data_IF_898411842251
#
_entry.id   IF_898411842251
#
_cell.length_a   1.000
_cell.length_b   1.000
_cell.length_c   1.000
_cell.angle_alpha   90.00
_cell.angle_beta   90.00
_cell.angle_gamma   90.00
#
_symmetry.space_group_name_H-M   'P 1'
#
loop_
_entity.id
_entity.type
_entity.pdbx_description
1 polymer ?
#
# COMPACT_ATOMS: atom_id res chain seq x y z
N UNK A 1 10.52 -14.52 -4.47
CA UNK A 1 11.35 -13.26 -4.09
C UNK A 1 10.61 -12.33 -3.23
N UNK A 2 11.57 -11.34 -2.53
CA UNK A 2 10.99 -9.89 -1.37
C UNK A 2 11.34 -9.26 -2.80
N UNK A 3 11.37 -8.16 -2.69
CA UNK A 3 11.59 -6.79 -3.34
C UNK A 3 10.77 -5.58 -2.73
N UNK A 4 11.41 -4.67 -2.76
CA UNK A 4 11.33 -3.06 -2.70
C UNK A 4 11.30 -2.29 -3.45
N UNK A 5 9.58 -1.51 -4.12
CA UNK A 5 9.96 -0.92 -5.09
C UNK A 5 9.16 0.88 -4.83
N UNK A 6 9.41 2.04 -4.79
CA UNK A 6 8.92 2.96 -4.96
C UNK A 6 7.74 3.31 -5.46
N UNK A 7 6.67 3.47 -4.61
CA UNK A 7 5.51 4.05 -5.47
C UNK A 7 4.89 5.14 -5.11
N UNK A 8 3.63 5.33 -5.82
CA UNK A 8 2.98 6.50 -5.15
C UNK A 8 1.09 6.17 -5.10
N UNK A 9 1.04 6.49 -3.61
CA UNK A 9 -0.62 6.47 -3.48
C UNK A 9 -1.43 6.85 -4.63
N UNK A 10 -2.81 6.15 -4.69
CA UNK A 10 -3.08 6.23 -5.76
C UNK A 10 -4.85 6.90 -5.22
N UNK A 11 -5.22 5.64 -4.21
CA UNK A 11 -6.65 5.75 -2.82
C UNK A 11 -6.05 4.87 -1.99
N UNK A 12 -6.80 5.25 -1.09
CA UNK A 12 -6.75 4.55 0.40
C UNK A 12 -8.14 4.47 1.11
N UNK A 13 -9.13 3.59 1.14
CA UNK A 13 -10.61 3.08 1.59
C UNK A 13 -10.32 2.50 2.73
N UNK A 14 -10.73 3.19 3.76
CA UNK A 14 -10.92 2.50 5.18
C UNK A 14 -11.79 0.96 4.82
N UNK A 15 -11.77 -0.25 5.48
CA UNK A 15 -12.46 -0.92 5.12
C UNK A 15 -12.62 -1.73 7.09
N UNK A 16 -13.89 -1.47 7.81
CA UNK A 16 -14.04 -2.29 8.73
C UNK A 16 -13.96 -4.41 8.58
N UNK A 17 -13.30 -4.50 9.18
CA UNK A 17 -13.29 -6.25 9.18
C UNK A 17 -13.06 -6.30 10.85
N UNK A 18 -14.06 -6.51 11.16
CA UNK A 18 -14.37 -7.07 12.71
C UNK A 18 -13.66 -6.16 13.86
N UNK A 19 -14.14 -5.00 13.15
CA UNK A 19 -13.26 -3.96 14.53
C UNK A 19 -12.07 -3.43 14.23
N UNK A 20 -11.11 -3.94 13.46
CA UNK A 20 -10.28 -3.80 12.82
C UNK A 20 -10.13 -2.85 11.13
N UNK A 21 -9.59 -1.63 11.36
CA UNK A 21 -9.36 -1.23 9.94
C UNK A 21 -8.60 -1.27 9.10
N UNK A 22 -8.60 -1.90 8.34
CA UNK A 22 -7.96 -2.50 7.24
C UNK A 22 -8.27 -1.23 5.84
N UNK A 23 -7.09 -1.09 5.32
CA UNK A 23 -6.84 0.12 4.22
C UNK A 23 -7.11 -0.65 2.95
N UNK A 24 -7.94 -0.53 1.75
CA UNK A 24 -7.54 -1.14 0.73
C UNK A 24 -6.95 0.32 -0.01
N UNK A 25 -5.72 -0.13 -0.41
CA UNK A 25 -4.61 0.59 -1.73
C UNK A 25 -4.43 0.29 -2.52
N UNK A 26 -4.40 1.98 -3.10
CA UNK A 26 -4.32 1.37 -4.84
C UNK A 26 -2.48 2.04 -4.62
N UNK A 27 -2.00 1.46 -5.79
CA UNK A 27 -1.15 2.69 -6.07
C UNK A 27 -0.50 2.11 -7.48
N UNK A 28 0.26 3.14 -7.65
CA UNK A 28 1.16 3.58 -9.36
C UNK A 28 2.82 3.01 -8.96
N UNK A 29 2.96 2.25 -10.18
CA UNK A 29 4.55 2.18 -10.26
C UNK A 29 5.29 3.07 -10.95
N UNK A 30 6.43 2.83 -11.20
CA UNK A 30 7.38 4.05 -11.95
C UNK A 30 7.22 3.70 -13.18
N UNK A 31 6.52 2.27 -13.57
CA UNK A 31 6.69 1.45 -15.02
C UNK A 31 4.82 2.25 -15.57
N UNK A 32 4.38 2.95 -14.68
CA UNK A 32 2.98 3.06 -14.92
C UNK A 32 1.63 1.93 -14.70
N UNK A 33 2.29 0.57 -14.13
CA UNK A 33 1.40 0.05 -14.31
C UNK A 33 0.47 0.00 -12.56
N UNK A 34 -0.42 -0.26 -11.91
CA UNK A 34 -1.32 -0.43 -10.79
C UNK A 34 -1.36 -1.59 -9.96
N UNK A 35 -1.18 -1.50 -8.97
CA UNK A 35 -0.70 -2.30 -7.73
C UNK A 35 -2.30 -1.89 -6.73
N UNK A 36 -2.78 -2.71 -6.26
CA UNK A 36 -3.60 -3.12 -5.32
C UNK A 36 -3.48 -3.84 -4.24
N UNK A 37 -3.82 -3.85 -2.88
CA UNK A 37 -3.43 -4.59 -1.82
C UNK A 37 -4.63 -4.18 -0.39
N UNK A 38 -4.77 -5.17 -0.17
CA UNK A 38 -5.99 -4.77 1.10
C UNK A 38 -4.41 -5.38 2.03
N UNK A 39 -4.53 -3.95 3.08
CA UNK A 39 -3.32 -4.00 4.14
C UNK A 39 -4.03 -3.74 5.44
N UNK A 40 -3.36 -4.61 6.67
CA UNK A 40 -3.71 -4.29 8.44
C UNK A 40 -3.64 -2.97 8.21
N UNK A 41 -3.49 -2.51 9.45
CA UNK A 41 -3.17 -1.31 10.33
C UNK A 41 -1.20 -1.51 10.23
N UNK A 42 -1.17 -2.29 10.78
CA UNK A 42 0.36 -2.69 11.23
C UNK A 42 1.39 -2.56 9.82
N UNK A 43 0.99 -2.20 8.81
CA UNK A 43 1.48 -2.70 7.68
C UNK A 43 1.32 -1.16 6.29
N UNK A 44 0.59 -0.49 7.08
CA UNK A 44 0.39 1.22 6.60
C UNK A 44 0.42 1.98 7.24
N UNK A 45 1.75 3.35 6.46
CA UNK A 45 1.39 4.49 7.37
C UNK A 45 0.80 5.41 7.90
N UNK A 46 0.50 5.50 9.05
CA UNK A 46 -0.36 6.40 9.93
C UNK A 46 -0.48 7.42 8.49
N UNK A 47 -1.73 8.19 8.35
CA UNK A 47 -2.82 9.21 7.52
C UNK A 47 -2.54 9.03 5.91
N UNK A 48 -1.79 7.75 5.91
CA UNK A 48 -1.53 7.66 4.25
C UNK A 48 -2.58 7.99 3.25
N UNK A 49 -2.34 9.06 2.50
CA UNK A 49 -3.45 9.98 1.59
C UNK A 49 -3.12 9.64 0.05
N UNK A 50 -3.62 9.72 -0.84
CA UNK A 50 -3.35 9.68 -2.12
C UNK A 50 -2.55 10.78 -2.30
N UNK A 51 -1.39 11.00 -3.13
CA UNK A 51 -0.39 11.61 -3.89
C UNK A 51 0.93 11.29 -2.72
N UNK A 52 0.95 10.84 -1.69
CA UNK A 52 1.76 9.67 -0.69
C UNK A 52 3.22 9.06 -1.82
N UNK A 53 4.26 9.55 -1.70
CA UNK A 53 5.37 8.86 -1.78
C UNK A 53 5.86 7.58 -0.80
N UNK A 54 5.72 6.79 -1.13
CA UNK A 54 5.84 5.71 -0.37
C UNK A 54 6.70 4.20 -0.52
N UNK A 55 7.48 3.58 0.18
CA UNK A 55 8.27 2.45 -0.47
C UNK A 55 7.38 0.93 -0.22
N UNK A 56 7.21 -0.04 -1.33
CA UNK A 56 5.89 -0.90 -1.12
C UNK A 56 7.26 -1.99 -1.14
N UNK A 57 6.42 -2.59 -0.09
CA UNK A 57 7.36 -4.48 -0.01
C UNK A 57 6.44 -5.67 -0.49
N UNK A 58 7.22 -5.84 -1.67
CA UNK A 58 6.88 -7.10 -2.53
C UNK A 58 7.01 -8.34 -2.17
N UNK A 59 5.64 -9.52 -2.33
CA UNK A 59 6.38 -10.80 -2.32
C UNK A 59 5.75 -11.32 -3.37
N UNK A 60 6.45 -11.61 -4.64
CA UNK A 60 6.41 -12.20 -6.05
C UNK A 60 5.75 -10.84 -6.65
N UNK A 61 3.85 -10.85 -6.71
CA UNK A 61 2.88 -9.62 -7.42
C UNK A 61 2.53 -9.38 -6.31
N UNK A 62 2.43 -9.46 -4.73
CA UNK A 62 1.58 -9.20 -3.94
C UNK A 62 2.72 -8.22 -2.80
N UNK A 63 1.70 -7.07 -3.16
CA UNK A 63 1.97 -5.79 -2.01
C UNK A 63 1.48 -6.20 -0.77
N UNK A 64 2.53 -6.28 0.39
CA UNK A 64 2.72 -6.79 1.72
C UNK A 64 2.85 -5.91 2.99
N UNK A 65 3.48 -4.54 2.49
CA UNK A 65 3.40 -3.66 3.09
C UNK A 65 4.03 -2.09 2.53
N UNK A 66 3.05 -0.75 3.21
CA UNK A 66 3.67 0.30 3.25
C UNK A 66 4.84 0.88 3.79
N UNK A 67 5.74 1.81 3.71
CA UNK A 67 6.30 2.94 4.60
C UNK A 67 7.00 3.95 3.87
N UNK A 68 6.87 5.01 5.11
CA UNK A 68 7.59 6.12 4.38
C UNK A 68 9.30 5.91 4.12
N UNK A 69 9.98 6.76 2.73
CA UNK A 69 11.28 6.92 2.59
C UNK A 69 11.77 7.01 4.08
#
# INVERSE_FOLDING_TARGET
MLGEEEVVVLDVKPIDLHGVIYRDVTVTFPDRSVGQARLGPEAVPADLRAGDVVMATKIVNMIVSLRRP
#
